data_IF_186784787613
#
_entry.id   IF_186784787613
#
_cell.length_a   1.000
_cell.length_b   1.000
_cell.length_c   1.000
_cell.angle_alpha   90.00
_cell.angle_beta   90.00
_cell.angle_gamma   90.00
#
_symmetry.space_group_name_H-M   'P 1'
#
loop_
_entity.id
_entity.type
_entity.pdbx_description
1 polymer ?
#
# COMPACT_ATOMS: atom_id res chain seq x y z
N UNK A 1 7.84 3.86 28.75
CA UNK A 1 7.12 3.90 27.91
C UNK A 1 6.72 2.29 27.89
N UNK A 2 5.25 1.95 27.48
CA UNK A 2 4.44 0.75 27.70
C UNK A 2 5.27 -0.45 27.27
N UNK A 3 6.01 -0.30 25.91
CA UNK A 3 6.77 -1.50 25.33
C UNK A 3 8.13 -0.54 24.59
N UNK A 4 9.32 -0.76 24.92
CA UNK A 4 9.94 -0.37 24.41
C UNK A 4 10.89 -1.49 23.35
N UNK A 5 10.40 -1.94 22.45
CA UNK A 5 10.79 -3.29 21.70
C UNK A 5 10.36 -2.63 20.48
N UNK A 6 11.97 -3.07 19.43
CA UNK A 6 11.59 -3.15 18.53
C UNK A 6 11.22 -4.07 17.57
N UNK A 7 9.93 -4.32 16.70
CA UNK A 7 9.38 -5.60 16.37
C UNK A 7 10.11 -5.90 14.75
N UNK A 8 10.79 -7.11 14.97
CA UNK A 8 11.78 -7.46 13.81
C UNK A 8 10.43 -7.44 12.45
N UNK A 9 10.75 -6.77 11.65
CA UNK A 9 9.79 -6.71 9.58
C UNK A 9 9.81 -8.11 9.40
N UNK A 10 8.87 -8.47 9.32
CA UNK A 10 8.38 -9.82 9.08
C UNK A 10 8.68 -10.03 7.48
N UNK A 11 9.76 -10.63 6.49
CA UNK A 11 9.27 -10.68 5.22
C UNK A 11 7.75 -10.69 4.68
N UNK A 12 7.88 -9.74 3.16
CA UNK A 12 6.44 -9.98 2.60
C UNK A 12 6.98 -10.25 1.38
N UNK A 13 5.72 -10.34 0.71
CA UNK A 13 5.28 -11.01 -1.00
C UNK A 13 4.96 -9.58 -1.72
N UNK A 14 4.88 -9.36 -2.38
CA UNK A 14 4.77 -8.14 -3.25
C UNK A 14 4.93 -8.77 -4.97
N UNK A 15 3.32 -7.98 -5.42
CA UNK A 15 3.65 -9.03 -6.62
C UNK A 15 3.24 -7.32 -7.84
N UNK A 16 4.25 -7.15 -8.70
CA UNK A 16 3.79 -6.29 -9.70
C UNK A 16 3.25 -6.70 -11.16
N UNK A 17 1.67 -6.37 -11.52
CA UNK A 17 1.38 -6.41 -12.26
C UNK A 17 1.80 -5.41 -13.71
N UNK A 18 2.04 -5.85 -14.75
CA UNK A 18 2.59 -5.25 -15.70
C UNK A 18 4.33 -4.74 -15.88
N UNK A 19 4.63 -4.75 -16.88
CA UNK A 19 5.94 -4.12 -16.67
C UNK A 19 6.06 -2.30 -17.45
N UNK A 20 6.09 -1.55 -16.10
CA UNK A 20 6.23 -0.55 -15.94
C UNK A 20 7.33 0.51 -16.97
N UNK A 21 7.70 1.34 -17.03
CA UNK A 21 8.90 2.08 -17.51
C UNK A 21 9.56 2.75 -16.43
N UNK A 22 11.05 2.42 -16.33
CA UNK A 22 12.22 2.46 -14.96
C UNK A 22 11.95 1.60 -14.16
N UNK A 23 11.03 0.74 -14.24
CA UNK A 23 10.89 -0.73 -13.13
C UNK A 23 12.17 -0.78 -12.26
N UNK A 24 13.29 -0.93 -12.35
CA UNK A 24 14.11 -1.25 -11.44
C UNK A 24 14.52 -0.44 -10.62
N UNK A 25 14.25 1.26 -10.65
CA UNK A 25 13.62 2.11 -9.71
C UNK A 25 12.84 2.13 -8.28
N UNK A 26 11.69 1.12 -8.81
CA UNK A 26 10.90 0.94 -7.88
C UNK A 26 11.29 -0.71 -7.33
N UNK A 27 12.29 -1.68 -7.70
CA UNK A 27 13.23 -2.39 -7.32
C UNK A 27 13.68 -2.34 -6.55
N UNK A 28 15.03 -0.94 -6.86
CA UNK A 28 15.80 -1.15 -5.94
C UNK A 28 15.34 0.08 -4.43
N UNK A 29 14.19 0.92 -4.60
CA UNK A 29 13.31 1.05 -3.56
C UNK A 29 12.95 0.30 -2.54
N UNK A 30 11.95 -0.88 -3.36
CA UNK A 30 11.82 -2.27 -2.67
C UNK A 30 12.72 -2.87 -1.90
N UNK A 31 13.63 -3.09 -2.44
CA UNK A 31 15.12 -3.65 -1.67
C UNK A 31 15.20 -2.85 -0.64
N UNK A 32 15.81 -1.85 -0.66
CA UNK A 32 16.10 -1.23 0.34
C UNK A 32 15.21 -1.10 1.41
N UNK A 33 13.63 -1.63 1.47
CA UNK A 33 13.05 -0.65 2.20
C UNK A 33 11.98 -2.28 2.99
N UNK A 34 12.29 -3.37 2.07
CA UNK A 34 11.41 -4.32 2.75
C UNK A 34 12.35 -5.57 3.67
N UNK A 35 11.63 -6.48 4.81
CA UNK A 35 12.80 -7.21 5.82
C UNK A 35 13.69 -8.29 4.87
N UNK A 36 14.76 -8.90 5.35
CA UNK A 36 15.56 -9.80 4.46
C UNK A 36 14.10 -11.12 4.40
N UNK A 37 14.64 -11.73 2.97
CA UNK A 37 13.88 -12.76 2.99
C UNK A 37 12.39 -12.40 2.24
N UNK A 38 12.06 -11.28 1.88
CA UNK A 38 11.01 -10.61 1.08
C UNK A 38 10.69 -11.36 -0.56
N UNK A 39 9.87 -11.46 -1.04
CA UNK A 39 9.61 -12.00 -2.17
C UNK A 39 9.14 -10.78 -3.42
N UNK A 40 9.87 -10.05 -4.29
CA UNK A 40 9.08 -9.55 -5.29
C UNK A 40 8.77 -10.26 -6.70
N UNK A 41 7.42 -10.43 -7.20
CA UNK A 41 6.72 -11.42 -8.11
C UNK A 41 6.62 -10.25 -9.01
N UNK A 42 6.94 -10.65 -10.33
CA UNK A 42 6.77 -9.77 -11.48
C UNK A 42 5.92 -10.40 -12.41
N UNK A 43 4.63 -10.14 -12.72
CA UNK A 43 3.76 -11.00 -13.98
C UNK A 43 3.18 -9.71 -14.86
N UNK A 44 3.77 -10.21 -15.99
CA UNK A 44 3.50 -9.03 -17.34
C UNK A 44 4.53 -10.04 -18.56
N UNK A 45 3.94 -9.26 -19.76
CA UNK A 45 4.01 -10.43 -21.05
C UNK A 45 5.68 -10.24 -21.84
N UNK A 46 6.22 -9.69 -20.83
CA UNK A 46 7.81 -9.65 -21.05
C UNK A 46 8.33 -10.96 -20.88
N UNK A 47 9.08 -11.73 -22.05
CA UNK A 47 9.69 -12.89 -22.32
C UNK A 47 10.86 -12.74 -21.04
N UNK A 48 11.19 -13.93 -20.37
CA UNK A 48 11.73 -14.19 -18.79
C UNK A 48 13.10 -14.12 -19.18
N UNK A 49 13.52 -14.25 -20.55
CA UNK A 49 15.09 -14.21 -20.65
C UNK A 49 15.23 -12.94 -21.42
N UNK A 50 14.67 -11.70 -21.61
CA UNK A 50 14.65 -10.56 -21.62
C UNK A 50 14.90 -9.81 -20.47
N UNK A 51 14.32 -10.39 -19.23
CA UNK A 51 14.25 -9.37 -18.25
C UNK A 51 15.20 -9.15 -17.51
N UNK A 52 15.72 -9.88 -17.44
CA UNK A 52 16.94 -9.61 -16.69
C UNK A 52 18.09 -8.55 -17.82
N UNK A 53 18.46 -8.67 -18.70
CA UNK A 53 18.67 -7.75 -19.97
C UNK A 53 18.01 -6.74 -19.48
N UNK A 54 16.95 -6.18 -19.86
CA UNK A 54 16.39 -4.97 -19.58
C UNK A 54 16.46 -4.20 -18.58
N UNK A 55 16.56 -5.07 -17.03
CA UNK A 55 16.63 -4.91 -15.74
C UNK A 55 18.74 -3.88 -15.61
N UNK A 56 19.15 -5.30 -16.08
CA UNK A 56 20.99 -4.65 -16.22
C UNK A 56 21.10 -3.30 -17.23
N UNK A 57 20.52 -2.97 -17.91
CA UNK A 57 20.21 -1.90 -18.64
C UNK A 57 19.98 -0.87 -18.62
N UNK A 58 19.07 -0.78 -17.34
CA UNK A 58 18.59 0.11 -16.47
C UNK A 58 19.79 0.40 -15.50
N UNK A 59 20.28 -0.09 -15.17
CA UNK A 59 21.48 -0.29 -13.85
C UNK A 59 21.26 -0.95 -13.14
N UNK A 60 20.15 -1.93 -12.82
CA UNK A 60 20.08 -2.83 -11.32
C UNK A 60 20.35 -4.28 -12.06
N UNK A 61 21.27 -4.54 -11.18
CA UNK A 61 22.50 -5.47 -10.68
C UNK A 61 21.82 -6.75 -9.81
N UNK A 62 20.77 -7.43 -10.47
CA UNK A 62 19.96 -8.43 -9.49
C UNK A 62 20.75 -9.13 -8.26
N UNK A 63 22.56 -9.56 -8.65
CA UNK A 63 22.82 -10.47 -7.74
C UNK A 63 23.40 -9.53 -6.24
N UNK A 64 22.69 -8.33 -5.99
CA UNK A 64 23.50 -7.18 -5.41
C UNK A 64 22.57 -7.02 -4.35
N UNK A 65 21.03 -7.33 -5.02
CA UNK A 65 19.52 -7.06 -4.08
C UNK A 65 20.10 -8.10 -3.00
N UNK A 66 19.52 -7.40 -1.70
CA UNK A 66 20.07 -7.78 -0.24
C UNK A 66 18.76 -8.44 0.43
N UNK A 67 17.32 -7.83 0.34
CA UNK A 67 16.51 -8.03 1.46
C UNK A 67 15.56 -8.68 0.51
N UNK A 68 15.18 -8.75 -1.17
CA UNK A 68 14.01 -9.10 -2.08
C UNK A 68 14.80 -10.31 -2.69
N UNK A 69 14.09 -11.67 -3.10
CA UNK A 69 14.26 -12.07 -4.06
C UNK A 69 13.06 -12.05 -5.59
N UNK A 70 13.72 -12.48 -6.79
CA UNK A 70 12.99 -11.95 -7.77
C UNK A 70 11.88 -13.31 -8.06
N UNK A 71 11.00 -13.35 -8.26
CA UNK A 71 10.16 -14.54 -8.60
C UNK A 71 9.46 -13.92 -10.05
N UNK A 72 9.58 -14.34 -11.20
CA UNK A 72 9.21 -13.92 -13.02
C UNK A 72 8.20 -15.17 -13.24
N UNK A 73 6.88 -14.59 -13.33
CA UNK A 73 5.73 -15.16 -14.11
C UNK A 73 5.19 -14.47 -15.28
N UNK A 74 5.75 -14.94 -16.64
CA UNK A 74 5.02 -14.88 -17.90
C UNK A 74 3.45 -14.96 -18.24
N UNK A 75 2.75 -13.61 -18.72
CA UNK A 75 1.10 -13.83 -19.11
C UNK A 75 0.84 -12.20 -18.57
N UNK A 76 -0.61 -12.21 -19.25
CA UNK A 76 -1.25 -11.23 -19.62
C UNK A 76 -2.19 -10.98 -18.39
N UNK A 77 -1.71 -9.48 -17.80
CA UNK A 77 -2.45 -8.82 -16.51
C UNK A 77 -4.06 -9.06 -17.10
N UNK A 78 -4.21 -8.79 -18.47
CA UNK A 78 -6.16 -9.13 -18.51
C UNK A 78 -6.79 -10.13 -19.05
N UNK A 79 -6.30 -10.89 -18.63
CA UNK A 79 -6.64 -12.36 -18.88
C UNK A 79 -6.71 -13.48 -17.64
N UNK A 80 -8.18 -13.84 -17.58
CA UNK A 80 -8.40 -14.42 -16.62
C UNK A 80 -7.28 -15.46 -15.86
N UNK A 81 -7.45 -16.49 -17.11
CA UNK A 81 -6.56 -17.89 -17.22
C UNK A 81 -5.06 -17.76 -16.41
N UNK A 82 -4.23 -16.52 -16.76
CA UNK A 82 -3.21 -16.15 -15.97
C UNK A 82 -3.19 -15.94 -14.96
N UNK A 83 -3.87 -14.68 -14.46
CA UNK A 83 -3.92 -14.52 -12.99
C UNK A 83 -4.16 -15.17 -12.20
N UNK A 84 -5.27 -16.49 -12.95
CA UNK A 84 -5.64 -17.74 -11.93
C UNK A 84 -4.26 -18.46 -11.89
N UNK A 85 -3.57 -18.73 -12.57
CA UNK A 85 -1.93 -19.34 -12.16
C UNK A 85 -1.66 -18.97 -10.59
N UNK A 86 -1.82 -17.52 -10.58
CA UNK A 86 -1.26 -16.87 -9.44
C UNK A 86 -1.50 -17.30 -8.17
N UNK A 87 -0.81 -17.07 -7.03
CA UNK A 87 -0.94 -17.32 -5.83
C UNK A 87 -1.98 -16.21 -4.87
N UNK A 88 -2.75 -15.35 -5.54
CA UNK A 88 -3.24 -13.99 -5.43
C UNK A 88 -3.54 -13.49 -4.30
N UNK A 89 -4.00 -15.02 -2.83
CA UNK A 89 -4.73 -14.81 -1.95
C UNK A 89 -3.30 -14.45 -0.39
N UNK A 90 -1.95 -14.61 -1.62
CA UNK A 90 -0.92 -15.09 -0.73
C UNK A 90 0.13 -13.98 -0.70
N UNK A 91 -0.04 -12.76 -1.38
CA UNK A 91 0.73 -11.43 -1.13
C UNK A 91 -0.01 -10.32 -0.52
N UNK A 92 1.09 -9.30 0.22
CA UNK A 92 0.85 -8.92 1.14
C UNK A 92 0.06 -8.02 0.21
N UNK A 93 0.90 -7.11 -0.60
CA UNK A 93 0.37 -6.02 -1.51
C UNK A 93 0.29 -6.51 -2.90
N UNK A 94 -0.33 -5.95 -4.17
CA UNK A 94 -0.67 -6.35 -5.31
C UNK A 94 -0.24 -4.67 -5.96
N UNK A 95 0.89 -4.05 -6.59
CA UNK A 95 0.74 -3.51 -7.63
C UNK A 95 0.16 -3.18 -9.06
N UNK A 96 -0.57 -2.61 -9.42
CA UNK A 96 -0.96 -3.03 -10.78
C UNK A 96 -0.58 -1.72 -11.49
N UNK A 97 0.07 -1.63 -12.14
CA UNK A 97 1.52 -0.68 -13.26
C UNK A 97 0.95 -0.43 -14.36
N UNK A 98 1.18 1.03 -14.76
CA UNK A 98 0.81 1.02 -15.74
C UNK A 98 1.68 0.40 -16.82
N UNK A 99 1.45 -0.30 -18.05
CA UNK A 99 2.47 -0.86 -18.61
C UNK A 99 3.16 -0.14 -19.55
N UNK A 100 4.74 -0.21 -19.94
CA UNK A 100 5.24 0.42 -20.91
C UNK A 100 4.41 0.22 -22.73
N UNK A 101 4.24 -0.86 -22.64
CA UNK A 101 3.31 -0.68 -24.08
C UNK A 101 2.29 -0.14 -24.27
N UNK A 102 1.47 0.50 -23.21
CA UNK A 102 0.22 1.28 -23.62
C UNK A 102 0.49 2.70 -22.57
N UNK A 103 1.19 2.89 -21.97
CA UNK A 103 1.40 4.37 -20.90
C UNK A 103 1.24 5.79 -21.85
N UNK A 104 1.28 5.65 -23.08
CA UNK A 104 1.26 6.64 -24.35
C UNK A 104 0.10 7.03 -24.32
N UNK A 105 -1.33 5.65 -23.97
CA UNK A 105 -2.22 6.33 -24.20
C UNK A 105 -3.60 6.24 -22.72
N UNK A 106 -3.00 6.82 -21.63
CA UNK A 106 -3.70 6.78 -20.61
C UNK A 106 -5.22 6.64 -20.07
N UNK A 107 -6.24 6.44 -20.92
CA UNK A 107 -7.47 5.69 -21.32
C UNK A 107 -7.06 4.40 -21.79
N UNK A 108 -6.09 3.64 -22.59
CA UNK A 108 -6.05 2.48 -22.68
C UNK A 108 -5.06 1.94 -21.32
N UNK A 109 -4.10 2.95 -20.99
CA UNK A 109 -3.29 2.23 -19.69
C UNK A 109 -4.27 1.77 -18.37
N UNK A 110 -5.09 2.93 -18.45
CA UNK A 110 -5.97 2.99 -16.98
C UNK A 110 -7.37 1.59 -17.48
N UNK A 111 -7.57 1.52 -18.41
CA UNK A 111 -8.56 0.40 -18.73
C UNK A 111 -7.98 -0.34 -18.57
N UNK A 112 -6.80 -0.74 -18.60
CA UNK A 112 -6.19 -2.24 -18.53
C UNK A 112 -5.91 -2.48 -16.46
N UNK A 113 -5.45 -1.41 -16.44
CA UNK A 113 -5.44 -1.54 -14.91
C UNK A 113 -6.36 -1.75 -13.74
N UNK A 114 -7.62 -0.93 -14.67
CA UNK A 114 -8.75 -1.44 -14.04
C UNK A 114 -9.35 -2.60 -14.26
N UNK A 115 -9.25 -3.00 -15.69
CA UNK A 115 -9.71 -4.58 -15.78
C UNK A 115 -8.78 -5.64 -14.62
N UNK A 116 -7.57 -5.23 -14.88
CA UNK A 116 -6.73 -6.48 -13.88
C UNK A 116 -7.30 -6.09 -12.88
N UNK A 117 -6.92 -5.14 -12.01
CA UNK A 117 -7.62 -5.06 -10.78
C UNK A 117 -9.44 -5.68 -10.56
N UNK A 118 -10.63 -5.88 -11.17
CA UNK A 118 -11.58 -6.11 -11.27
C UNK A 118 -11.48 -7.69 -11.24
N UNK A 119 -10.60 -8.40 -12.26
CA UNK A 119 -10.14 -9.72 -12.40
C UNK A 119 -9.87 -10.39 -11.15
N UNK A 120 -8.76 -9.84 -10.43
CA UNK A 120 -7.93 -10.06 -9.68
C UNK A 120 -9.22 -10.31 -8.05
N UNK A 121 -9.75 -9.23 -8.04
CA UNK A 121 -10.94 -9.78 -7.04
C UNK A 121 -12.03 -10.19 -7.10
N UNK A 122 -12.35 -10.18 -8.59
CA UNK A 122 -13.44 -11.23 -9.06
C UNK A 122 -12.16 -13.21 -8.78
N UNK A 123 -11.63 -13.20 -8.64
CA UNK A 123 -10.97 -14.42 -8.84
C UNK A 123 -10.74 -14.57 -6.83
N UNK A 124 -9.94 -14.02 -6.33
CA UNK A 124 -9.89 -13.65 -5.13
C UNK A 124 -11.43 -14.51 -4.25
N UNK A 125 -12.36 -13.50 -4.69
CA UNK A 125 -14.08 -13.73 -4.42
C UNK A 125 -14.44 -14.66 -4.24
N UNK A 126 -14.11 -15.51 -5.43
CA UNK A 126 -14.39 -16.96 -5.94
C UNK A 126 -13.41 -17.81 -5.21
N UNK A 127 -12.22 -17.86 -4.84
CA UNK A 127 -11.47 -18.58 -4.94
C UNK A 127 -11.88 -18.84 -2.92
N UNK A 128 -12.21 -18.09 -2.19
CA UNK A 128 -12.82 -17.72 -0.87
C UNK A 128 -13.79 -18.64 -0.83
N UNK A 129 -13.81 -19.82 -0.35
CA UNK A 129 -14.81 -21.04 -0.02
C UNK A 129 -15.62 -20.07 1.10
N UNK A 130 -16.96 -20.85 1.04
CA UNK A 130 -17.91 -20.44 1.77
C UNK A 130 -17.82 -20.89 2.81
N UNK A 131 -16.95 -20.77 3.96
CA UNK A 131 -16.83 -21.28 5.40
C UNK A 131 -16.65 -20.09 6.31
N UNK A 132 -17.00 -19.46 5.69
CA UNK A 132 -17.90 -18.10 6.90
C UNK A 132 -18.87 -17.84 7.77
N UNK A 133 -19.62 -18.72 7.37
CA UNK A 133 -21.12 -18.73 7.36
C UNK A 133 -21.49 -20.06 8.44
N UNK A 134 -20.50 -20.54 9.51
CA UNK A 134 -21.23 -21.18 10.72
C UNK A 134 -20.78 -20.72 11.87
N UNK A 135 -20.21 -19.50 11.78
CA UNK A 135 -19.68 -19.22 13.13
C UNK A 135 -20.47 -17.31 13.45
N UNK A 136 -21.43 -17.13 12.93
CA UNK A 136 -22.75 -16.37 13.37
C UNK A 136 -24.12 -16.29 12.66
N UNK A 137 -24.55 -17.51 13.14
CA UNK A 137 -25.98 -18.12 13.25
C UNK A 137 -26.58 -16.98 14.49
N UNK A 138 -26.43 -15.80 14.27
CA UNK A 138 -27.85 -15.21 14.70
C UNK A 138 -27.83 -13.41 14.32
N UNK A 139 -29.29 -13.79 13.52
CA UNK A 139 -29.86 -12.56 13.61
C UNK A 139 -30.02 -11.95 12.00
N UNK A 140 -30.54 -12.23 10.85
CA UNK A 140 -30.45 -11.44 9.99
C UNK A 140 -30.54 -11.76 8.85
N UNK A 141 -32.07 -11.49 7.77
CA UNK A 141 -31.90 -11.69 6.33
C UNK A 141 -30.95 -11.02 5.73
N UNK A 142 -30.33 -11.65 5.31
CA UNK A 142 -29.07 -10.65 4.35
C UNK A 142 -29.78 -11.29 3.15
N UNK A 143 -30.04 -10.37 2.05
CA UNK A 143 -30.29 -10.70 0.41
C UNK A 143 -28.98 -11.09 0.26
N UNK A 144 -29.17 -12.39 -0.72
CA UNK A 144 -28.79 -12.74 -1.76
C UNK A 144 -28.30 -11.50 -2.55
N UNK A 145 -26.92 -10.92 -3.36
CA UNK A 145 -26.13 -10.45 -4.24
C UNK A 145 -25.96 -8.87 -4.12
N UNK A 146 -24.90 -8.97 -3.69
CA UNK A 146 -24.28 -8.06 -3.93
C UNK A 146 -22.61 -8.31 -3.85
N UNK A 147 -21.99 -8.23 -5.44
CA UNK A 147 -20.66 -8.72 -5.61
C UNK A 147 -20.01 -7.57 -4.96
N UNK A 148 -20.16 -6.17 -4.89
CA UNK A 148 -19.64 -5.34 -4.05
C UNK A 148 -19.30 -5.69 -2.51
N UNK A 149 -19.98 -6.68 -1.88
CA UNK A 149 -20.07 -6.79 -0.47
C UNK A 149 -18.90 -8.27 -0.15
N UNK A 150 -18.43 -9.07 -0.96
CA UNK A 150 -17.76 -9.80 -1.23
C UNK A 150 -16.52 -9.37 -1.65
N UNK A 151 -16.17 -8.57 -2.44
CA UNK A 151 -14.94 -7.71 -2.98
C UNK A 151 -14.36 -7.36 -2.10
N UNK A 152 -15.59 -6.57 -0.50
CA UNK A 152 -14.74 -5.49 0.33
C UNK A 152 -14.30 -7.04 1.27
N UNK A 153 -14.45 -8.07 1.86
CA UNK A 153 -13.68 -9.31 2.36
C UNK A 153 -12.92 -9.70 2.03
N UNK A 154 -12.85 -9.77 0.76
CA UNK A 154 -11.52 -9.76 0.31
C UNK A 154 -10.02 -8.71 -0.09
N UNK A 155 -10.71 -7.55 0.55
CA UNK A 155 -9.56 -6.34 0.25
C UNK A 155 -9.65 -6.46 2.22
N UNK A 156 -9.91 -6.86 2.92
CA UNK A 156 -9.37 -7.08 4.47
C UNK A 156 -7.93 -7.84 4.18
N UNK A 157 -7.40 -8.45 3.35
CA UNK A 157 -6.65 -9.41 3.33
C UNK A 157 -5.07 -9.34 2.65
N UNK A 158 -5.88 -8.44 1.51
CA UNK A 158 -4.68 -8.02 0.50
C UNK A 158 -4.40 -6.53 -0.38
N UNK A 159 -3.69 -5.75 0.12
CA UNK A 159 -3.77 -4.22 -0.35
C UNK A 159 -3.47 -4.19 -1.88
N UNK A 160 -4.66 -3.60 -2.77
CA UNK A 160 -4.66 -3.73 -4.36
C UNK A 160 -3.92 -1.94 -4.24
N UNK A 161 -3.16 -1.69 -4.90
CA UNK A 161 -2.74 -0.42 -6.02
C UNK A 161 -2.74 0.17 -7.23
N UNK A 162 -3.80 0.35 -7.16
CA UNK A 162 -3.66 0.49 -9.41
C UNK A 162 -3.36 1.99 -9.33
N UNK A 163 -2.32 1.99 -10.72
CA UNK A 163 -1.63 3.10 -11.10
C UNK A 163 -2.79 3.63 -12.44
N UNK A 164 -3.66 4.85 -12.36
CA UNK A 164 -4.42 5.38 -12.69
C UNK A 164 -3.68 6.74 -13.48
N UNK A 165 -3.84 6.90 -14.65
CA UNK A 165 -2.84 8.30 -15.55
C UNK A 165 -3.64 8.88 -15.20
N UNK A 166 -4.78 8.97 -15.97
CA UNK A 166 -6.26 9.98 -16.22
C UNK A 166 -7.09 10.26 -14.73
N UNK A 167 -6.70 11.89 -13.82
CA UNK A 167 -7.08 11.86 -12.76
C UNK A 167 -8.98 11.66 -13.16
N UNK A 168 -9.96 11.69 -14.17
CA UNK A 168 -10.91 12.07 -14.62
C UNK A 168 -11.42 10.30 -14.04
N UNK A 169 -10.03 9.51 -15.05
CA UNK A 169 -10.86 8.11 -14.14
C UNK A 169 -10.53 7.74 -12.79
N UNK A 170 -9.86 8.42 -12.48
CA UNK A 170 -10.03 8.07 -10.65
C UNK A 170 -11.28 8.82 -10.14
N UNK A 171 -11.81 9.90 -10.86
CA UNK A 171 -12.98 10.37 -9.94
C UNK A 171 -14.17 9.43 -9.81
N UNK A 172 -14.39 8.67 -11.04
CA UNK A 172 -15.43 7.88 -11.47
C UNK A 172 -15.47 6.70 -10.41
N UNK A 173 -13.99 6.23 -10.11
CA UNK A 173 -13.56 5.10 -9.92
C UNK A 173 -13.98 5.02 -7.96
N UNK A 174 -13.73 6.62 -7.25
CA UNK A 174 -13.97 6.69 -6.44
C UNK A 174 -15.31 6.51 -5.87
N UNK A 175 -16.03 6.70 -6.51
CA UNK A 175 -17.62 6.22 -6.12
C UNK A 175 -17.66 4.77 -6.04
N UNK A 176 -16.74 3.97 -6.41
CA UNK A 176 -17.30 2.61 -6.86
C UNK A 176 -16.73 1.55 -5.60
N UNK A 177 -16.02 1.60 -5.09
CA UNK A 177 -15.14 0.74 -4.07
C UNK A 177 -14.68 -0.19 -4.12
N UNK A 178 -14.43 -0.38 -5.76
CA UNK A 178 -13.52 -1.20 -6.38
C UNK A 178 -12.32 -1.73 -5.75
N UNK A 179 -11.46 -0.77 -5.72
CA UNK A 179 -9.90 -0.66 -4.91
C UNK A 179 -9.86 0.25 -3.92
N UNK A 180 -8.83 -0.38 -2.56
CA UNK A 180 -8.98 0.03 -1.67
C UNK A 180 -7.89 1.59 -2.13
N UNK A 181 -7.02 1.20 -3.38
CA UNK A 181 -5.93 2.60 -3.37
C UNK A 181 -6.05 2.94 -4.92
N UNK A 182 -6.34 4.28 -5.54
CA UNK A 182 -5.94 4.60 -6.67
C UNK A 182 -5.11 5.68 -6.38
N UNK A 183 -3.69 5.49 -7.04
CA UNK A 183 -2.85 6.42 -7.12
C UNK A 183 -3.04 7.01 -8.87
N UNK A 184 -2.94 8.26 -8.86
CA UNK A 184 -2.91 9.01 -9.94
C UNK A 184 -1.99 10.29 -10.30
N UNK A 185 -1.54 10.59 -11.21
CA UNK A 185 -0.55 11.84 -11.38
C UNK A 185 -1.85 13.44 -10.78
N UNK A 186 -2.95 12.90 -10.14
CA UNK A 186 -2.92 14.38 -9.41
C UNK A 186 -2.16 14.45 -8.17
N UNK A 187 -1.27 13.18 -7.31
CA UNK A 187 -0.16 13.38 -6.71
C UNK A 187 0.82 13.93 -7.43
N UNK A 188 1.25 13.76 -8.38
CA UNK A 188 2.40 14.57 -9.10
C UNK A 188 2.36 16.34 -9.03
N UNK A 189 0.99 16.33 -9.43
CA UNK A 189 -0.04 18.09 -9.69
C UNK A 189 0.06 18.63 -8.07
N UNK A 190 -0.10 18.12 -7.14
CA UNK A 190 -0.12 18.20 -5.93
C UNK A 190 1.55 18.49 -5.31
N UNK A 191 2.55 17.73 -5.69
CA UNK A 191 3.76 18.16 -5.30
C UNK A 191 4.33 19.03 -6.07
N UNK A 192 4.12 19.55 -7.47
CA UNK A 192 4.38 20.48 -7.51
C UNK A 192 3.64 21.56 -7.66
N UNK A 193 2.62 21.98 -7.12
CA UNK A 193 1.42 22.88 -6.52
C UNK A 193 2.78 23.31 -5.26
N UNK A 194 2.72 22.05 -4.27
CA UNK A 194 3.44 22.52 -3.19
C UNK A 194 4.87 23.39 -3.10
N UNK A 195 5.67 22.46 -4.14
CA UNK A 195 7.27 23.05 -4.64
C UNK A 195 6.84 24.78 -5.02
N UNK A 196 6.04 24.63 -6.22
CA UNK A 196 5.68 26.34 -6.93
C UNK A 196 5.33 27.51 -5.78
N UNK A 197 4.62 26.69 -4.85
CA UNK A 197 4.29 27.96 -3.37
C UNK A 197 5.71 28.06 -2.80
N UNK A 198 6.53 27.10 -2.42
CA UNK A 198 7.36 27.40 -1.28
C UNK A 198 8.45 26.03 -1.95
N UNK A 199 9.41 26.58 -2.39
CA UNK A 199 10.65 25.63 -3.19
C UNK A 199 11.60 24.71 -2.05
N UNK A 200 11.37 25.61 -0.80
CA UNK A 200 12.05 24.51 0.41
C UNK A 200 11.31 23.64 1.03
N UNK A 201 9.94 23.44 0.07
CA UNK A 201 8.97 21.54 0.81
C UNK A 201 9.78 20.67 -0.35
N UNK A 202 10.40 21.14 -1.36
CA UNK A 202 11.27 19.75 -2.46
C UNK A 202 12.11 18.84 -1.53
N UNK A 203 13.07 20.20 -0.58
CA UNK A 203 13.75 19.22 0.28
C UNK A 203 13.23 18.05 1.29
N UNK A 204 12.17 18.95 1.98
CA UNK A 204 11.32 18.12 2.57
C UNK A 204 10.70 16.72 2.11
N UNK A 205 9.89 16.86 0.71
CA UNK A 205 9.30 15.66 0.19
C UNK A 205 10.16 14.66 -0.71
N UNK A 206 11.64 15.06 -0.80
CA UNK A 206 12.61 14.37 -1.22
C UNK A 206 12.81 13.39 -0.10
N UNK A 207 13.22 14.03 1.21
CA UNK A 207 13.49 13.26 2.46
C UNK A 207 12.47 12.41 2.47
N UNK A 208 11.33 12.73 2.75
CA UNK A 208 10.30 11.48 2.83
C UNK A 208 9.54 10.42 2.06
N UNK A 209 10.48 10.69 0.75
CA UNK A 209 10.25 9.77 -0.15
C UNK A 209 11.73 8.97 -0.59
N UNK A 210 12.62 9.13 0.20
CA UNK A 210 14.12 8.51 -0.13
C UNK A 210 13.87 7.42 0.45
N UNK A 211 14.78 6.62 0.69
CA UNK A 211 15.39 5.26 0.96
C UNK A 211 16.04 5.64 2.80
N UNK A 212 16.77 6.46 2.74
CA UNK A 212 17.50 7.27 3.60
C UNK A 212 16.28 8.42 4.63
N UNK A 213 17.07 8.38 5.59
CA UNK A 213 16.63 9.78 6.16
C UNK A 213 14.95 9.58 6.93
N UNK A 214 13.94 10.51 6.85
CA UNK A 214 12.94 10.03 7.90
C UNK A 214 11.48 9.88 6.79
N UNK A 215 11.31 8.96 7.53
CA UNK A 215 9.75 8.74 6.70
C UNK A 215 8.79 8.64 7.18
N UNK A 216 7.50 8.30 7.05
CA UNK A 216 5.65 8.25 7.72
C UNK A 216 5.39 6.86 7.69
N UNK A 217 5.30 6.54 9.40
CA UNK A 217 4.94 5.38 9.68
C UNK A 217 3.68 5.61 10.63
N UNK A 218 3.14 4.43 10.35
CA UNK A 218 1.70 3.91 11.36
C UNK A 218 2.19 2.84 12.33
N UNK A 219 2.24 3.67 13.45
CA UNK A 219 2.65 2.84 14.65
C UNK A 219 1.25 2.58 15.47
N UNK A 220 1.27 1.44 16.16
CA UNK A 220 0.52 0.67 17.28
C UNK A 220 0.56 1.52 18.26
N UNK A 221 -0.91 1.86 19.48
CA UNK A 221 -0.75 2.78 20.35
C UNK A 221 -0.05 1.84 21.44
N UNK A 222 -0.22 0.98 21.29
CA UNK A 222 0.97 -0.11 22.68
C UNK A 222 2.23 0.66 22.94
N UNK A 223 2.72 1.26 21.49
CA UNK A 223 3.96 1.80 22.14
C UNK A 223 4.24 2.79 22.98
N UNK A 224 2.97 3.54 22.93
CA UNK A 224 2.95 5.05 24.06
C UNK A 224 1.94 4.69 24.77
N UNK A 225 0.87 4.48 25.02
CA UNK A 225 -0.05 4.08 25.74
C UNK A 225 -0.70 2.48 26.17
N UNK A 226 -0.92 2.72 27.54
CA UNK A 226 -1.97 1.44 28.13
C UNK A 226 -3.32 1.52 27.58
N UNK A 227 -3.75 0.42 27.56
CA UNK A 227 -5.60 0.30 27.03
C UNK A 227 -6.07 1.08 28.37
N UNK A 228 -7.05 2.18 28.02
CA UNK A 228 -7.87 3.44 28.42
C UNK A 228 -7.32 4.59 29.14
N UNK A 229 -6.49 4.27 28.90
CA UNK A 229 -5.07 5.37 29.42
C UNK A 229 -6.09 7.07 28.66
N UNK A 230 -5.93 7.91 30.19
CA UNK A 230 -6.57 8.98 29.53
C UNK A 230 -5.32 10.13 29.17
N UNK A 231 -4.91 10.56 28.31
CA UNK A 231 -4.24 11.24 27.43
C UNK A 231 -4.61 12.09 26.99
N UNK A 232 -3.59 13.53 26.87
CA UNK A 232 -3.90 14.48 25.35
C UNK A 232 -2.92 14.36 24.25
N UNK A 233 -2.98 14.99 23.41
CA UNK A 233 -2.53 14.66 22.15
C UNK A 233 -0.80 15.09 22.45
N UNK A 234 -0.68 15.99 23.08
CA UNK A 234 1.02 16.36 23.58
C UNK A 234 1.43 15.81 24.23
N UNK A 235 0.63 15.15 25.40
CA UNK A 235 1.62 14.00 26.34
C UNK A 235 2.18 12.53 25.50
N UNK A 236 1.08 11.97 24.29
CA UNK A 236 1.46 11.39 23.46
C UNK A 236 2.55 11.83 22.69
N UNK A 237 2.73 12.59 22.21
CA UNK A 237 3.81 13.79 21.62
C UNK A 237 4.72 13.46 22.38
N UNK A 238 5.34 13.82 23.66
CA UNK A 238 5.98 14.23 24.54
C UNK A 238 6.61 12.47 24.78
N UNK A 239 5.71 11.64 25.12
CA UNK A 239 6.40 10.20 24.68
C UNK A 239 6.73 9.47 23.83
N UNK A 240 6.33 10.02 22.22
CA UNK A 240 7.33 9.36 21.10
C UNK A 240 8.07 9.87 20.80
N UNK A 241 8.44 11.43 21.59
CA UNK A 241 9.99 11.88 21.59
C UNK A 241 10.53 11.01 22.05
N UNK A 242 10.47 10.64 23.36
CA UNK A 242 11.68 9.47 23.75
C UNK A 242 11.91 8.47 23.25
N UNK A 243 11.10 8.76 22.00
CA UNK A 243 11.63 7.08 20.55
C UNK A 243 12.62 8.04 19.53
N UNK A 244 12.22 9.22 19.75
CA UNK A 244 12.98 10.29 18.71
C UNK A 244 11.72 10.22 17.32
N UNK A 245 10.85 9.96 17.35
CA UNK A 245 9.37 10.20 16.65
C UNK A 245 8.52 11.70 16.84
N UNK A 246 8.27 11.73 15.72
CA UNK A 246 7.18 13.17 15.77
C UNK A 246 5.93 12.69 15.47
N UNK A 247 5.08 12.82 16.38
CA UNK A 247 3.39 12.25 15.72
C UNK A 247 2.60 13.48 15.52
N UNK A 248 2.24 13.65 13.97
CA UNK A 248 1.73 14.02 13.48
C UNK A 248 -0.01 14.34 13.41
N UNK A 249 -0.25 12.98 13.83
CA UNK A 249 -2.16 12.25 13.67
C UNK A 249 -2.07 11.03 14.27
N UNK A 250 -3.10 11.16 13.99
CA UNK A 250 -3.73 8.98 14.54
C UNK A 250 -4.70 9.18 14.10
N UNK A 251 -5.02 7.68 13.81
CA UNK A 251 -6.70 7.42 13.22
C UNK A 251 -7.20 6.35 14.02
N UNK A 252 -8.40 6.57 14.96
CA UNK A 252 -9.34 5.96 15.62
C UNK A 252 -9.17 4.57 15.39
N UNK A 253 -9.77 3.53 15.71
CA UNK A 253 -10.30 1.66 16.18
C UNK A 253 -11.25 2.00 14.73
N UNK A 254 -12.03 2.56 15.15
CA UNK A 254 -13.45 2.84 14.31
C UNK A 254 -13.43 3.48 13.31
N UNK A 255 -12.57 4.42 12.97
CA UNK A 255 -12.62 5.67 12.12
C UNK A 255 -11.79 5.02 11.05
N UNK A 256 -12.51 5.32 9.23
CA UNK A 256 -11.77 5.59 8.12
C UNK A 256 -11.33 5.87 8.01
N UNK A 257 -10.61 7.21 8.54
CA UNK A 257 -9.86 8.38 8.13
C UNK A 257 -8.77 8.59 9.23
N UNK A 258 -7.37 8.88 9.08
CA UNK A 258 -6.47 9.53 10.30
C UNK A 258 -6.68 11.42 9.96
N UNK A 259 -6.83 11.49 11.13
CA UNK A 259 -7.02 12.81 11.74
C UNK A 259 -5.14 13.60 11.77
N UNK A 260 -4.77 13.90 10.71
CA UNK A 260 -3.54 14.79 10.60
C UNK A 260 -3.51 16.35 11.12
N UNK A 261 -2.46 16.57 12.02
CA UNK A 261 -2.67 18.01 12.44
C UNK A 261 -3.58 18.27 13.59
N UNK A 262 -3.77 16.90 14.57
CA UNK A 262 -5.83 17.55 15.23
C UNK A 262 -5.97 18.60 15.64
N UNK A 263 -7.20 19.18 15.73
CA UNK A 263 -7.49 20.73 16.03
C UNK A 263 -6.84 21.05 17.65
N UNK A 264 -7.68 19.78 18.09
CA UNK A 264 -7.48 20.23 19.92
C UNK A 264 -6.58 19.02 20.58
N UNK A 265 -5.41 19.73 21.38
CA UNK A 265 -4.48 18.67 21.62
C UNK A 265 -4.22 19.00 23.20
N UNK A 266 -4.83 19.72 23.28
CA UNK A 266 -4.80 19.64 25.21
C UNK A 266 -5.98 18.80 25.70
N UNK A 267 -6.86 18.41 25.26
CA UNK A 267 -8.00 17.36 25.36
C UNK A 267 -7.97 16.03 26.08
N UNK A 268 -7.64 16.14 26.68
CA UNK A 268 -7.78 14.62 27.47
C UNK A 268 -8.09 13.84 27.27
N UNK A 269 -8.32 12.24 26.68
CA UNK A 269 -9.12 11.35 25.71
C UNK A 269 -8.85 9.80 26.39
N UNK A 270 -9.56 9.22 26.84
CA UNK A 270 -9.21 7.59 26.71
C UNK A 270 -9.17 6.81 25.54
N UNK A 271 -7.90 6.40 24.88
CA UNK A 271 -7.34 5.63 24.39
C UNK A 271 -7.30 4.26 24.37
N UNK A 272 -7.71 3.78 23.27
CA UNK A 272 -7.63 2.21 22.91
C UNK A 272 -6.40 1.59 22.22
N UNK A 273 -6.09 0.51 22.60
CA UNK A 273 -4.91 -0.05 21.90
C UNK A 273 -4.89 -0.45 20.32
N UNK A 274 -5.98 -0.41 20.08
CA UNK A 274 -6.61 -0.45 18.71
C UNK A 274 -6.40 0.60 17.94
N UNK A 275 -6.06 1.80 18.57
CA UNK A 275 -6.08 3.19 17.66
C UNK A 275 -4.33 2.94 17.34
N UNK A 276 -4.24 4.20 16.07
CA UNK A 276 -2.97 4.27 15.67
C UNK A 276 -2.50 5.31 15.58
N UNK A 277 -1.61 5.51 15.30
CA UNK A 277 -0.39 6.99 15.66
C UNK A 277 0.21 6.94 14.22
N UNK A 278 0.28 8.48 13.63
CA UNK A 278 1.08 8.92 12.56
C UNK A 278 1.90 9.39 12.77
N UNK A 279 3.45 9.15 12.91
CA UNK A 279 4.50 9.21 13.22
C UNK A 279 5.40 9.87 11.77
N UNK A 280 6.22 10.74 11.84
CA UNK A 280 7.86 10.80 11.20
C UNK A 280 8.56 9.98 12.01
N UNK A 281 9.74 9.34 11.45
CA UNK A 281 10.97 8.20 11.92
C UNK A 281 11.89 8.38 11.19
N UNK A 282 13.10 8.06 11.63
CA UNK A 282 13.93 7.52 10.68
C UNK A 282 14.23 5.73 10.96
N UNK A 283 14.31 5.60 9.74
CA UNK A 283 13.91 3.98 9.81
C UNK A 283 14.95 3.38 10.43
N UNK A 284 14.76 1.98 11.10
CA UNK A 284 15.38 0.80 12.17
C UNK A 284 16.53 0.20 11.54
#
# INVERSE_FOLDING_TARGET
LPKDFVYPKSPERILFCGWRRDMEDMIMVLDASLAHGSELWMFNDVPEKEREKKLTDGGLDINRLENISLVNREGNAVIRRHLESLPLESFDSILILADESVEDSAIQADSRSLATLLLIRDIQARRLPYVSMASQAHGGSFSKGSWIGEMKQASDKTVIISEILDPRTKNLISMSKISDYVLSNELVSMALAMVAEDRQINDVLEELFAEEGNEMHIRKADLYLCEGEELNFYEIMLRARQRREIVIGYRLANAERAVINPPVKTDRRKWSLKDVFVVITEKE
#
